data_IF_632554138271
#
_entry.id   IF_632554138271
#
_cell.length_a   1.000
_cell.length_b   1.000
_cell.length_c   1.000
_cell.angle_alpha   90.00
_cell.angle_beta   90.00
_cell.angle_gamma   90.00
#
_symmetry.space_group_name_H-M   'P 1'
#
loop_
_entity.id
_entity.type
_entity.pdbx_description
1 polymer ?
#
# COMPACT_ATOMS: atom_id res chain seq x y z
N UNK A 1 5.37 34.43 4.64
CA UNK A 1 4.55 34.63 3.72
C UNK A 1 4.05 32.88 4.16
N UNK A 2 2.61 33.07 4.01
CA UNK A 2 2.11 31.57 4.54
C UNK A 2 1.70 30.94 3.16
N UNK A 3 1.45 29.74 3.22
CA UNK A 3 0.93 28.94 1.81
C UNK A 3 -0.65 29.49 1.07
N UNK A 4 -1.51 29.83 2.05
CA UNK A 4 -2.77 30.63 1.17
C UNK A 4 -2.25 31.80 0.65
N UNK A 5 -1.56 32.58 0.99
CA UNK A 5 -1.30 33.80 0.66
C UNK A 5 -0.28 33.69 -0.82
N UNK A 6 0.84 32.94 -0.94
CA UNK A 6 1.74 32.33 -1.95
C UNK A 6 0.91 32.01 -2.89
N UNK A 7 -0.28 30.99 -2.65
CA UNK A 7 -1.50 30.12 -3.57
C UNK A 7 -2.23 31.87 -4.51
N UNK A 8 -2.35 32.56 -3.86
CA UNK A 8 -3.52 33.29 -4.36
C UNK A 8 -2.10 34.53 -5.38
N UNK A 9 -1.49 34.65 -4.60
CA UNK A 9 -0.23 35.17 -5.22
C UNK A 9 0.59 34.57 -6.87
N UNK A 10 0.24 33.88 -6.73
CA UNK A 10 0.44 32.85 -7.79
C UNK A 10 -0.84 32.45 -8.72
N UNK A 11 -2.02 32.32 -8.43
CA UNK A 11 -3.38 32.55 -9.18
C UNK A 11 -3.43 33.88 -9.86
N UNK A 12 -3.31 35.24 -9.21
CA UNK A 12 -3.03 36.46 -9.76
C UNK A 12 -1.67 36.38 -11.04
N UNK A 13 -0.83 36.46 -10.33
CA UNK A 13 0.42 36.27 -11.89
C UNK A 13 0.29 35.48 -13.04
N UNK A 14 -0.31 33.97 -12.52
CA UNK A 14 -0.93 33.34 -13.72
C UNK A 14 -2.22 34.23 -14.88
N UNK A 15 -2.91 34.95 -14.03
CA UNK A 15 -4.13 35.41 -14.97
C UNK A 15 -3.14 36.59 -15.72
N UNK A 16 -2.70 37.14 -15.39
CA UNK A 16 -1.72 38.69 -16.00
C UNK A 16 -0.78 37.97 -17.18
N UNK A 17 -0.81 36.54 -17.46
CA UNK A 17 -0.12 35.61 -18.61
C UNK A 17 -0.68 35.03 -19.92
N UNK A 18 -0.34 35.35 -20.95
CA UNK A 18 -1.19 34.91 -21.64
C UNK A 18 -1.62 33.74 -21.77
N UNK A 19 -2.92 32.97 -21.66
CA UNK A 19 -3.34 31.86 -21.59
C UNK A 19 -3.04 31.17 -20.42
N UNK A 20 -2.69 31.83 -19.03
CA UNK A 20 -2.26 31.62 -17.76
C UNK A 20 -4.02 31.14 -17.10
N UNK A 21 -5.16 31.73 -17.70
CA UNK A 21 -6.27 31.36 -16.99
C UNK A 21 -7.01 30.09 -17.55
N UNK A 22 -5.90 29.58 -18.49
CA UNK A 22 -6.09 28.21 -18.37
C UNK A 22 -5.72 27.22 -17.38
N UNK A 23 -4.33 27.51 -16.84
CA UNK A 23 -3.38 26.93 -15.91
C UNK A 23 -4.02 26.77 -14.30
N UNK A 24 -3.26 25.36 -14.05
CA UNK A 24 -3.70 25.34 -12.18
C UNK A 24 -2.83 25.23 -11.57
N UNK A 25 -2.48 24.91 -10.63
CA UNK A 25 -1.78 24.84 -9.58
C UNK A 25 -2.02 23.40 -9.15
N UNK A 26 -1.21 22.21 -9.08
CA UNK A 26 -1.14 20.93 -9.04
C UNK A 26 -0.58 20.86 -7.78
N UNK A 27 -1.47 21.31 -6.55
CA UNK A 27 -1.77 21.07 -4.97
C UNK A 27 -0.47 20.11 -4.99
N UNK A 28 -0.84 19.13 -5.71
CA UNK A 28 0.16 17.64 -4.89
C UNK A 28 1.47 17.62 -4.96
N UNK A 29 2.04 18.88 -5.69
CA UNK A 29 3.69 19.02 -5.94
C UNK A 29 4.18 20.64 -5.02
N UNK A 30 3.35 21.08 -4.54
CA UNK A 30 3.59 22.33 -3.87
C UNK A 30 4.44 22.21 -3.01
N UNK A 31 5.60 22.85 -2.81
CA UNK A 31 6.87 22.74 -1.79
C UNK A 31 6.89 24.38 -0.93
N UNK A 32 7.27 24.19 -0.21
CA UNK A 32 7.87 25.25 1.27
C UNK A 32 9.70 25.28 0.63
N UNK A 33 10.23 26.44 0.81
CA UNK A 33 11.32 26.04 0.61
C UNK A 33 11.86 27.17 2.39
N UNK A 34 13.34 27.54 2.43
CA UNK A 34 13.83 28.73 3.13
C UNK A 34 13.48 30.09 2.37
N UNK A 35 13.35 30.04 0.86
CA UNK A 35 13.77 30.96 -0.29
C UNK A 35 12.19 31.79 -0.58
N UNK A 36 11.34 30.86 -0.62
CA UNK A 36 9.75 30.91 -1.34
C UNK A 36 9.51 29.47 -1.32
N UNK A 37 8.22 29.78 -1.74
CA UNK A 37 7.38 28.89 -1.94
C UNK A 37 7.50 28.07 -3.82
N UNK A 38 7.25 27.26 -4.14
CA UNK A 38 7.41 26.21 -5.79
C UNK A 38 5.59 25.46 -5.79
N UNK A 39 5.37 26.35 -6.80
CA UNK A 39 4.24 25.90 -7.38
C UNK A 39 4.31 25.20 -8.60
N UNK A 40 4.33 23.81 -8.83
CA UNK A 40 3.81 23.30 -10.27
C UNK A 40 2.76 23.39 -10.80
N UNK A 41 2.57 23.54 -12.53
CA UNK A 41 1.50 24.58 -12.72
C UNK A 41 0.90 23.28 -14.13
N UNK A 42 -0.22 22.81 -14.72
CA UNK A 42 -0.80 22.67 -15.54
C UNK A 42 -1.65 22.65 -15.91
N UNK A 43 -2.35 22.33 -17.33
CA UNK A 43 -3.28 22.92 -17.71
C UNK A 43 -4.47 22.16 -17.37
N UNK A 44 -5.18 23.26 -16.93
CA UNK A 44 -6.88 22.96 -16.41
C UNK A 44 -7.44 21.45 -16.96
N UNK A 45 -7.31 21.67 -18.65
CA UNK A 45 -8.05 20.19 -19.34
C UNK A 45 -7.61 19.18 -19.23
N UNK A 46 -6.08 19.20 -19.03
CA UNK A 46 -5.72 18.15 -18.61
C UNK A 46 -5.73 17.52 -17.40
N UNK A 47 -5.74 18.20 -16.38
CA UNK A 47 -5.83 17.61 -15.18
C UNK A 47 -7.35 17.02 -14.83
N UNK A 48 -8.26 18.03 -15.95
CA UNK A 48 -9.91 17.49 -15.65
C UNK A 48 -10.08 16.02 -16.12
N UNK A 49 -8.97 16.04 -17.13
CA UNK A 49 -9.05 14.38 -17.89
C UNK A 49 -9.64 14.82 -19.05
N UNK A 50 -10.18 16.17 -19.42
CA UNK A 50 -11.04 16.66 -20.47
C UNK A 50 -10.17 16.64 -22.27
N UNK A 51 -9.09 16.72 -21.61
CA UNK A 51 -7.90 16.69 -23.13
C UNK A 51 -6.66 16.22 -22.29
N UNK A 52 -6.16 15.15 -22.40
CA UNK A 52 -4.86 14.44 -22.28
C UNK A 52 -3.55 15.44 -22.86
N UNK A 53 -4.20 15.30 -24.20
CA UNK A 53 -2.69 16.12 -25.12
C UNK A 53 -2.29 17.60 -24.68
N UNK A 54 -3.57 18.32 -24.11
CA UNK A 54 -2.85 19.37 -23.08
C UNK A 54 -2.38 19.93 -22.43
N UNK A 55 -1.41 18.42 -21.66
CA UNK A 55 -0.66 17.92 -20.59
C UNK A 55 0.93 19.38 -20.99
N UNK A 56 0.72 20.38 -19.88
CA UNK A 56 2.55 20.50 -20.22
C UNK A 56 4.03 19.72 -20.00
N UNK A 57 4.39 19.52 -20.85
CA UNK A 57 5.66 18.89 -19.98
C UNK A 57 7.09 19.37 -20.32
N UNK A 58 8.05 19.73 -20.13
CA UNK A 58 7.97 19.29 -18.21
C UNK A 58 6.92 20.70 -17.90
N UNK A 59 6.23 20.38 -17.18
CA UNK A 59 5.18 20.92 -16.27
C UNK A 59 6.14 22.23 -15.59
N UNK A 60 5.44 23.47 -15.90
CA UNK A 60 6.01 24.79 -15.32
C UNK A 60 5.91 24.65 -14.52
N UNK A 61 7.03 25.46 -13.55
CA UNK A 61 6.94 25.54 -11.65
C UNK A 61 7.23 27.12 -11.47
N UNK A 62 6.34 27.61 -10.86
CA UNK A 62 5.89 29.01 -10.35
C UNK A 62 7.05 29.33 -8.89
N UNK A 63 7.86 29.98 -8.78
CA UNK A 63 8.72 30.50 -7.79
C UNK A 63 7.98 31.75 -7.04
N UNK A 64 7.70 31.34 -5.84
CA UNK A 64 7.14 32.84 -5.14
C UNK A 64 8.26 33.25 -3.62
N UNK A 65 9.07 34.34 -3.54
CA UNK A 65 10.18 34.53 -2.61
C UNK A 65 9.44 34.99 -1.39
N UNK A 66 10.09 34.44 -0.50
CA UNK A 66 9.36 34.49 0.67
C UNK A 66 9.69 35.88 1.20
N UNK A 67 10.24 36.94 0.75
CA UNK A 67 10.65 38.05 1.26
C UNK A 67 9.48 39.04 0.42
N UNK A 68 8.61 38.39 -0.48
CA UNK A 68 7.53 39.35 -1.35
C UNK A 68 7.87 39.76 -3.09
N UNK A 69 9.41 39.31 -3.09
CA UNK A 69 9.91 39.95 -4.28
C UNK A 69 9.15 39.35 -5.33
N UNK A 70 9.69 39.48 -6.70
CA UNK A 70 9.09 39.27 -8.11
C UNK A 70 8.63 37.56 -8.18
N UNK A 71 7.57 37.50 -8.97
CA UNK A 71 6.96 36.01 -8.93
C UNK A 71 8.08 35.52 -10.65
N UNK A 72 8.30 34.57 -10.35
CA UNK A 72 9.43 33.78 -11.79
C UNK A 72 9.12 32.51 -12.14
N UNK A 73 9.67 32.44 -13.19
CA UNK A 73 9.40 30.45 -13.43
C UNK A 73 10.51 29.95 -13.19
N UNK A 74 10.81 28.86 -12.34
CA UNK A 74 12.15 28.42 -12.00
C UNK A 74 12.25 26.76 -13.00
N UNK A 75 13.00 27.51 -13.74
CA UNK A 75 13.47 26.68 -14.90
C UNK A 75 14.29 25.08 -14.41
N UNK A 76 15.33 25.47 -13.23
CA UNK A 76 16.13 24.86 -12.53
C UNK A 76 14.87 23.48 -12.18
N UNK A 77 14.12 23.98 -11.10
CA UNK A 77 12.89 22.89 -10.92
C UNK A 77 11.99 22.50 -12.10
N UNK A 78 11.55 23.20 -13.45
CA UNK A 78 10.98 22.46 -14.33
C UNK A 78 11.64 21.66 -14.50
N UNK A 79 13.32 21.29 -14.91
CA UNK A 79 14.11 20.23 -14.82
C UNK A 79 13.63 19.03 -14.10
N UNK A 80 13.23 19.38 -12.75
CA UNK A 80 13.71 18.65 -11.87
C UNK A 80 12.49 18.14 -10.74
N UNK A 81 11.32 18.77 -11.93
CA UNK A 81 9.73 18.33 -12.02
C UNK A 81 9.60 16.44 -11.79
N UNK A 82 9.05 15.52 -11.09
CA UNK A 82 9.22 14.38 -11.25
C UNK A 82 8.58 13.92 -12.84
N UNK A 83 9.60 13.68 -13.84
CA UNK A 83 9.47 14.13 -15.12
C UNK A 83 8.29 12.54 -15.47
N UNK A 84 8.10 12.08 -16.28
CA UNK A 84 7.76 10.96 -17.16
C UNK A 84 8.47 9.87 -17.29
N UNK A 85 9.84 10.26 -16.49
CA UNK A 85 11.08 9.40 -16.83
C UNK A 85 10.83 8.23 -15.26
N UNK A 86 10.05 8.67 -14.25
CA UNK A 86 10.11 7.68 -13.29
C UNK A 86 8.95 6.50 -13.35
N UNK A 87 9.83 5.19 -13.72
CA UNK A 87 9.21 3.66 -13.56
C UNK A 87 8.52 3.73 -12.44
N UNK A 88 6.97 3.48 -13.00
CA UNK A 88 5.99 2.77 -12.14
C UNK A 88 5.88 1.58 -11.67
N UNK A 89 5.52 0.89 -10.71
CA UNK A 89 5.65 -0.20 -10.37
C UNK A 89 3.66 -0.54 -11.20
N UNK A 90 4.16 -1.94 -12.08
CA UNK A 90 2.94 -2.34 -12.38
C UNK A 90 2.94 -3.86 -11.98
N UNK A 91 1.67 -3.47 -10.86
CA UNK A 91 1.19 -4.45 -10.05
C UNK A 91 0.06 -5.89 -10.36
N UNK A 92 0.67 -6.80 -9.66
CA UNK A 92 -0.03 -8.26 -10.25
C UNK A 92 -1.34 -7.81 -9.58
N UNK A 93 -2.78 -7.67 -10.19
CA UNK A 93 -4.07 -7.53 -9.53
C UNK A 93 -4.30 -8.00 -8.16
N UNK A 94 -3.79 -9.07 -7.92
CA UNK A 94 -3.82 -10.18 -6.93
C UNK A 94 -3.68 -9.77 -6.00
N UNK A 95 -2.73 -8.64 -5.87
CA UNK A 95 -2.08 -8.07 -4.46
C UNK A 95 -2.56 -6.89 -4.01
N UNK A 96 -3.21 -6.71 -3.10
CA UNK A 96 -4.03 -5.46 -2.27
C UNK A 96 -3.13 -4.50 -1.97
N UNK A 97 -2.75 -3.49 -1.90
CA UNK A 97 -1.90 -2.42 -1.90
C UNK A 97 -2.83 -1.61 -0.65
N UNK A 98 -3.93 -1.96 -0.56
CA UNK A 98 -4.52 -1.21 0.33
C UNK A 98 -4.62 -1.43 1.72
N UNK A 99 -5.02 -3.08 1.57
CA UNK A 99 -4.45 -3.88 3.22
C UNK A 99 -3.16 -3.95 3.40
N UNK A 100 -1.83 -4.05 2.48
CA UNK A 100 -0.62 -3.94 2.93
C UNK A 100 -0.05 -3.13 2.09
N UNK A 101 0.14 -1.92 2.27
CA UNK A 101 1.24 -0.96 1.84
C UNK A 101 2.83 -1.54 1.06
N UNK A 102 3.34 -2.48 2.26
CA UNK A 102 4.54 -2.98 1.93
C UNK A 102 4.60 -3.56 0.44
N UNK A 103 4.70 -3.18 -0.57
CA UNK A 103 4.94 -3.94 -1.92
C UNK A 103 6.03 -4.41 -2.04
N UNK A 104 5.57 -6.03 -2.59
CA UNK A 104 6.72 -7.22 -2.51
C UNK A 104 7.46 -6.87 -3.75
N UNK A 105 8.53 -6.85 -4.30
CA UNK A 105 8.80 -6.94 -5.48
C UNK A 105 8.90 -7.69 -6.39
N UNK A 106 8.10 -9.25 -5.52
CA UNK A 106 7.68 -10.64 -6.51
C UNK A 106 6.35 -10.51 -6.99
N UNK A 107 5.49 -9.77 -6.23
CA UNK A 107 4.32 -9.22 -7.02
C UNK A 107 4.27 -8.02 -7.96
N UNK A 108 5.23 -7.45 -8.28
CA UNK A 108 5.23 -6.40 -9.47
C UNK A 108 6.07 -6.97 -10.70
N UNK A 109 4.91 -6.94 -11.42
CA UNK A 109 5.09 -7.52 -12.91
C UNK A 109 6.22 -7.01 -13.76
N UNK A 110 6.30 -5.48 -13.84
CA UNK A 110 7.21 -4.94 -13.88
C UNK A 110 7.05 -3.38 -14.08
N UNK A 111 7.37 -2.86 -15.10
CA UNK A 111 7.44 -1.14 -14.29
C UNK A 111 7.38 -0.52 -15.74
N UNK A 112 6.32 0.52 -15.39
CA UNK A 112 5.93 0.96 -16.80
C UNK A 112 6.51 2.75 -16.61
N UNK A 113 6.58 3.29 -17.68
CA UNK A 113 6.78 4.67 -18.23
C UNK A 113 5.36 5.28 -18.30
N UNK A 114 4.91 6.33 -18.11
CA UNK A 114 3.79 7.51 -19.18
C UNK A 114 4.06 7.20 -20.95
N UNK A 115 5.50 7.12 -20.98
CA UNK A 115 5.72 7.03 -22.28
C UNK A 115 5.60 5.45 -23.21
N UNK A 116 5.09 4.36 -22.49
CA UNK A 116 4.78 3.12 -22.68
C UNK A 116 5.55 2.41 -22.68
N UNK A 117 7.15 2.62 -22.27
CA UNK A 117 8.06 1.65 -22.19
C UNK A 117 7.69 0.63 -21.34
N UNK A 118 8.26 -0.54 -21.01
CA UNK A 118 7.70 -1.44 -19.82
C UNK A 118 9.32 -2.11 -20.02
N UNK A 119 9.45 -2.46 -18.39
CA UNK A 119 10.61 -2.91 -18.27
C UNK A 119 9.86 -4.17 -17.07
N UNK A 120 10.19 -5.49 -17.79
CA UNK A 120 9.88 -6.58 -17.13
C UNK A 120 10.32 -6.76 -15.89
N UNK A 121 10.06 -7.27 -14.50
CA UNK A 121 10.64 -7.72 -13.08
C UNK A 121 11.07 -9.61 -13.60
N UNK A 122 12.46 -9.83 -13.94
CA UNK A 122 12.67 -11.01 -13.52
C UNK A 122 12.22 -11.95 -12.10
N UNK A 123 11.99 -11.09 -10.90
CA UNK A 123 11.71 -11.83 -9.60
C UNK A 123 9.71 -11.82 -9.99
N UNK A 124 9.56 -11.66 -10.36
CA UNK A 124 8.19 -11.66 -10.42
C UNK A 124 7.77 -12.75 -10.52
N UNK A 125 6.33 -13.10 -9.43
CA UNK A 125 5.97 -14.67 -9.27
C UNK A 125 4.29 -14.59 -9.69
N UNK A 126 3.49 -15.05 -9.90
CA UNK A 126 2.01 -15.30 -10.45
C UNK A 126 1.57 -14.73 -9.14
N UNK A 127 0.54 -14.13 -9.58
CA UNK A 127 -0.74 -14.07 -8.11
C UNK A 127 -1.44 -15.74 -7.94
N UNK A 128 -1.57 -16.10 -6.58
CA UNK A 128 -1.83 -16.98 -6.14
C UNK A 128 -3.14 -17.78 -6.80
N UNK A 129 -3.98 -17.22 -6.69
CA UNK A 129 -5.54 -17.53 -7.67
C UNK A 129 -5.60 -18.15 -9.29
N UNK A 130 -4.44 -17.51 -9.90
CA UNK A 130 -3.84 -17.46 -10.94
C UNK A 130 -2.79 -18.69 -11.07
N UNK A 131 -2.24 -19.15 -10.06
CA UNK A 131 -1.47 -20.28 -9.36
C UNK A 131 -2.20 -21.65 -8.73
N UNK A 132 -4.29 -21.58 -8.50
CA UNK A 132 -5.11 -22.36 -8.22
C UNK A 132 -5.39 -22.27 -7.10
N UNK A 133 -4.66 -21.00 -5.89
CA UNK A 133 -5.13 -21.22 -4.60
C UNK A 133 -6.19 -20.65 -4.49
N UNK A 134 -7.06 -21.29 -3.80
CA UNK A 134 -8.38 -20.10 -3.10
C UNK A 134 -8.45 -18.72 -3.33
N UNK A 135 -9.83 -18.00 -3.88
CA UNK A 135 -9.86 -16.38 -3.67
C UNK A 135 -10.30 -16.41 -2.26
N UNK A 136 -9.20 -15.44 -1.45
CA UNK A 136 -9.03 -15.29 -0.45
C UNK A 136 -10.04 -13.88 -0.10
N UNK A 137 -10.91 -14.52 1.17
CA UNK A 137 -12.16 -13.17 1.20
C UNK A 137 -11.59 -12.81 2.72
N UNK A 138 -10.54 -12.77 3.27
CA UNK A 138 -10.25 -12.05 4.62
C UNK A 138 -8.79 -11.85 4.35
N UNK A 139 -8.12 -10.75 4.87
CA UNK A 139 -6.63 -10.51 5.16
C UNK A 139 -5.85 -11.46 5.29
N UNK A 140 -6.30 -12.30 6.63
CA UNK A 140 -5.72 -13.19 7.38
C UNK A 140 -5.44 -14.61 5.48
N UNK A 141 -6.57 -14.30 5.15
CA UNK A 141 -6.11 -15.43 4.22
C UNK A 141 -5.65 -14.48 2.90
N UNK A 142 -5.67 -13.61 2.76
CA UNK A 142 -4.33 -13.16 1.07
C UNK A 142 -2.94 -13.17 2.08
N UNK A 143 -3.02 -13.04 3.17
CA UNK A 143 -1.19 -13.23 3.50
C UNK A 143 -1.15 -14.48 3.18
N UNK A 144 -2.02 -15.64 3.80
CA UNK A 144 -1.14 -17.11 3.66
C UNK A 144 -1.21 -17.31 1.93
N UNK A 145 -1.65 -16.57 1.26
CA UNK A 145 -1.95 -17.00 -0.39
C UNK A 145 -0.60 -16.39 -0.35
N UNK A 146 -0.13 -15.09 -0.32
CA UNK A 146 1.21 -14.46 -0.64
C UNK A 146 2.34 -15.13 0.13
N UNK A 147 2.48 -15.61 1.39
CA UNK A 147 3.42 -16.69 1.71
C UNK A 147 3.34 -17.37 1.20
N UNK A 148 2.52 -18.23 0.43
CA UNK A 148 2.05 -19.68 -0.46
C UNK A 148 2.97 -19.48 -2.10
N UNK A 149 2.79 -18.84 -2.28
CA UNK A 149 3.42 -17.99 -3.54
C UNK A 149 4.81 -17.59 -3.54
N UNK A 150 5.36 -17.20 -2.30
CA UNK A 150 6.42 -16.66 -2.04
C UNK A 150 6.41 -14.94 -2.25
N UNK A 151 5.36 -14.39 -2.18
CA UNK A 151 5.38 -13.06 -2.38
C UNK A 151 5.70 -12.37 -1.24
N UNK A 152 5.52 -12.44 0.24
CA UNK A 152 6.19 -12.23 1.43
C UNK A 152 6.92 -13.53 2.18
N UNK A 153 7.91 -12.96 2.87
CA UNK A 153 9.10 -13.87 4.12
C UNK A 153 7.92 -14.59 5.37
N UNK A 154 8.65 -15.65 5.38
CA UNK A 154 8.09 -15.73 6.68
C UNK A 154 7.73 -14.60 8.15
N UNK A 155 8.89 -13.98 8.30
CA UNK A 155 9.20 -13.12 8.70
C UNK A 155 8.14 -11.65 8.65
N UNK A 156 7.94 -11.14 7.55
CA UNK A 156 7.00 -10.48 6.90
C UNK A 156 5.47 -10.85 7.42
N UNK A 157 5.11 -12.20 6.90
CA UNK A 157 3.99 -12.70 7.06
C UNK A 157 3.16 -12.31 8.88
N UNK A 158 4.21 -13.05 9.34
CA UNK A 158 4.21 -12.76 11.11
C UNK A 158 3.58 -11.46 11.31
N UNK A 159 4.46 -10.59 10.67
CA UNK A 159 4.36 -9.52 11.56
C UNK A 159 3.13 -8.37 10.90
N UNK A 160 2.64 -8.58 9.83
CA UNK A 160 1.54 -8.53 8.76
C UNK A 160 0.45 -9.18 9.92
N UNK A 161 0.85 -10.58 9.99
CA UNK A 161 -0.81 -11.16 10.75
C UNK A 161 -1.28 -11.02 11.93
N UNK A 162 -0.02 -9.98 12.54
CA UNK A 162 -0.88 -9.43 13.88
C UNK A 162 -1.91 -8.28 14.08
N UNK A 163 -1.90 -7.87 12.90
CA UNK A 163 -2.89 -6.84 12.41
C UNK A 163 -4.36 -7.45 11.65
N UNK A 164 -4.32 -8.49 11.38
CA UNK A 164 -5.34 -9.42 11.08
C UNK A 164 -6.33 -10.42 11.77
N UNK A 165 -8.00 -9.79 11.84
CA UNK A 165 -8.46 -11.04 12.52
C UNK A 165 -8.75 -12.01 12.08
N UNK A 166 -9.03 -12.70 13.08
CA UNK A 166 -9.15 -14.54 12.59
C UNK A 166 -10.23 -14.59 13.93
N UNK A 167 -10.55 -15.84 13.21
CA UNK A 167 -11.72 -16.75 13.81
C UNK A 167 -11.41 -17.86 14.77
N UNK A 168 -11.13 -17.42 16.13
CA UNK A 168 -11.26 -18.75 17.82
C UNK A 168 -12.35 -19.15 17.75
N UNK A 169 -12.18 -20.83 18.14
CA UNK A 169 -13.28 -21.78 18.07
C UNK A 169 -13.23 -21.37 19.33
N UNK A 170 -14.54 -21.24 20.33
CA UNK A 170 -14.87 -21.50 21.61
C UNK A 170 -15.93 -22.73 22.17
N UNK A 171 -15.16 -23.83 22.48
CA UNK A 171 -16.16 -24.79 22.24
C UNK A 171 -16.49 -24.83 23.75
N UNK A 172 -15.75 -24.55 25.14
CA UNK A 172 -16.51 -24.44 26.54
C UNK A 172 -16.44 -22.96 26.98
N UNK A 173 -16.38 -21.41 26.00
CA UNK A 173 -16.45 -20.55 26.23
C UNK A 173 -15.16 -20.37 26.08
N UNK A 174 -13.99 -20.87 26.36
CA UNK A 174 -12.52 -20.57 26.02
C UNK A 174 -11.61 -20.62 25.12
N UNK A 175 -10.84 -20.01 24.31
CA UNK A 175 -10.20 -20.45 23.41
C UNK A 175 -9.93 -21.96 22.93
N UNK A 176 -9.96 -22.45 21.68
CA UNK A 176 -9.20 -23.57 21.31
C UNK A 176 -7.89 -23.75 21.63
N UNK A 177 -6.98 -24.56 22.21
CA UNK A 177 -5.39 -24.26 22.63
C UNK A 177 -5.48 -25.74 22.45
N UNK A 178 -4.40 -26.18 21.79
CA UNK A 178 -3.96 -27.39 21.40
C UNK A 178 -2.27 -27.48 22.13
N UNK A 179 -2.00 -28.44 22.73
CA UNK A 179 -0.31 -28.71 23.09
C UNK A 179 0.12 -29.36 21.71
N UNK A 180 1.55 -28.45 21.55
CA UNK A 180 2.70 -28.69 20.44
C UNK A 180 3.60 -30.27 21.00
N UNK A 181 2.76 -31.51 20.49
CA UNK A 181 3.73 -33.19 21.07
C UNK A 181 5.09 -32.59 21.30
N UNK A 182 5.48 -32.10 20.31
CA UNK A 182 7.72 -31.88 20.09
C UNK A 182 7.59 -31.01 21.59
N UNK A 183 7.36 -30.06 21.69
CA UNK A 183 7.80 -29.00 22.52
C UNK A 183 7.27 -28.64 23.50
N UNK A 184 5.89 -29.43 24.09
CA UNK A 184 4.69 -29.13 25.22
C UNK A 184 4.34 -27.77 25.14
N UNK A 185 4.21 -26.73 23.96
CA UNK A 185 4.30 -25.79 23.99
C UNK A 185 3.04 -25.35 23.58
N UNK A 186 1.94 -24.33 24.02
CA UNK A 186 0.92 -24.48 23.34
C UNK A 186 0.18 -23.42 22.21
N UNK A 187 -0.56 -24.22 21.30
CA UNK A 187 -0.82 -23.14 20.19
C UNK A 187 -2.25 -22.62 20.68
N UNK A 188 -2.84 -21.95 19.98
CA UNK A 188 -4.41 -21.17 19.74
C UNK A 188 -4.30 -21.31 18.32
N UNK A 189 -5.70 -22.06 18.43
CA UNK A 189 -6.28 -22.42 16.73
C UNK A 189 -7.14 -21.46 16.42
N UNK A 190 -6.74 -21.13 15.15
CA UNK A 190 -7.70 -20.35 14.43
C UNK A 190 -7.97 -20.37 13.32
N UNK A 191 -9.03 -19.85 12.22
CA UNK A 191 -9.06 -20.04 10.82
C UNK A 191 -9.31 -18.42 10.51
N UNK A 192 -8.73 -18.54 8.88
CA UNK A 192 -8.76 -16.93 8.53
C UNK A 192 -10.34 -16.71 7.53
N UNK A 193 -11.19 -17.74 7.89
CA UNK A 193 -12.50 -17.52 7.17
C UNK A 193 -13.21 -18.21 8.03
N UNK A 194 -14.79 -18.35 8.31
CA UNK A 194 -15.71 -18.61 8.53
C UNK A 194 -16.39 -19.91 8.31
N UNK A 195 -15.68 -20.11 6.71
CA UNK A 195 -16.01 -21.34 5.90
C UNK A 195 -15.12 -22.19 6.36
N UNK A 196 -14.49 -22.04 6.81
CA UNK A 196 -13.06 -22.99 7.49
C UNK A 196 -13.33 -23.62 8.64
N UNK A 197 -14.08 -22.76 9.66
CA UNK A 197 -14.59 -23.43 10.75
C UNK A 197 -15.55 -24.56 10.80
N UNK A 198 -14.61 -25.92 11.50
CA UNK A 198 -15.40 -26.86 11.66
C UNK A 198 -17.05 -26.90 12.47
N UNK A 199 -18.16 -27.25 11.61
CA UNK A 199 -19.65 -26.73 12.26
C UNK A 199 -19.52 -27.49 13.80
N UNK A 200 -18.93 -28.20 14.55
CA UNK A 200 -18.69 -28.41 15.97
C UNK A 200 -18.26 -27.75 16.69
N UNK A 201 -18.01 -26.48 16.37
CA UNK A 201 -17.71 -24.97 16.81
C UNK A 201 -18.58 -24.30 17.14
N UNK A 202 -19.85 -23.83 17.00
CA UNK A 202 -21.02 -23.16 16.75
C UNK A 202 -20.83 -21.42 16.90
N UNK A 203 -19.95 -22.10 18.30
CA UNK A 203 -19.24 -20.17 19.32
C UNK A 203 -17.80 -19.67 18.76
N UNK A 204 -17.75 -18.93 18.17
CA UNK A 204 -16.18 -18.04 17.91
C UNK A 204 -15.84 -16.91 18.13
N UNK A 205 -14.64 -16.71 18.52
CA UNK A 205 -14.26 -15.20 19.01
C UNK A 205 -13.63 -14.91 17.61
N UNK A 206 -14.06 -13.57 16.40
CA UNK A 206 -13.21 -12.66 16.21
C UNK A 206 -12.43 -11.65 16.94
N UNK A 207 -10.89 -12.37 16.78
CA UNK A 207 -10.03 -11.12 17.22
C UNK A 207 -8.84 -11.03 16.42
N UNK A 208 -8.34 -9.93 16.47
CA UNK A 208 -7.03 -9.50 15.80
C UNK A 208 -5.73 -10.15 16.52
N UNK A 209 -5.22 -10.88 16.17
CA UNK A 209 -3.74 -11.61 16.19
C UNK A 209 -3.21 -11.15 17.67
N UNK A 210 -2.73 -10.06 17.47
CA UNK A 210 -2.20 -9.41 17.94
C UNK A 210 -2.63 -9.51 19.55
N UNK A 211 -3.88 -9.59 20.02
CA UNK A 211 -4.52 -9.81 20.99
C UNK A 211 -4.68 -10.57 21.98
N UNK A 212 -4.35 -12.12 21.08
CA UNK A 212 -4.21 -13.95 21.41
C UNK A 212 -3.26 -13.79 22.42
N UNK A 213 -3.37 -14.46 23.36
CA UNK A 213 -2.53 -14.72 24.36
C UNK A 213 -1.25 -14.81 23.73
N UNK A 214 -0.23 -13.99 24.71
CA UNK A 214 1.02 -13.91 23.88
C UNK A 214 1.33 -15.48 24.24
N UNK A 215 1.56 -15.66 25.22
CA UNK A 215 2.17 -17.33 25.99
C UNK A 215 1.54 -18.62 24.51
N UNK A 216 1.05 -17.95 23.82
CA UNK A 216 0.82 -19.22 23.26
C UNK A 216 1.54 -18.69 21.64
N UNK A 217 1.65 -20.12 20.75
CA UNK A 217 1.86 -19.79 19.23
C UNK A 217 0.39 -19.94 18.68
N UNK A 218 0.36 -19.76 17.83
CA UNK A 218 -1.02 -20.09 16.69
C UNK A 218 -0.69 -20.88 15.88
N UNK A 219 -1.52 -21.90 14.85
CA UNK A 219 -2.25 -22.63 14.04
C UNK A 219 -3.24 -22.34 13.36
N UNK A 220 -2.95 -21.58 12.48
CA UNK A 220 -3.89 -20.77 11.48
C UNK A 220 -4.17 -22.38 10.50
N UNK A 221 -5.75 -22.26 10.25
CA UNK A 221 -6.95 -23.01 9.11
C UNK A 221 -5.70 -24.35 9.28
N UNK A 222 -5.81 -25.04 10.39
CA UNK A 222 -5.91 -26.46 10.72
C UNK A 222 -6.61 -27.39 9.46
N UNK A 223 -5.90 -28.72 8.74
CA UNK A 223 -6.51 -29.24 8.12
C UNK A 223 -6.70 -28.83 6.85
N UNK A 224 -5.88 -27.48 6.00
CA UNK A 224 -6.22 -27.22 4.50
C UNK A 224 -4.40 -27.60 4.52
N UNK A 225 -4.41 -27.17 3.06
CA UNK A 225 -2.98 -27.43 2.50
C UNK A 225 -2.21 -26.52 2.89
N UNK A 226 -2.71 -25.52 3.47
CA UNK A 226 -2.62 -23.97 4.07
C UNK A 226 -1.81 -23.69 5.15
N UNK A 227 -1.83 -24.72 5.82
CA UNK A 227 -1.90 -24.71 7.62
C UNK A 227 -0.19 -23.77 7.70
N UNK A 228 -0.72 -23.06 8.85
CA UNK A 228 0.72 -22.26 9.43
C UNK A 228 0.57 -22.51 10.33
N UNK A 229 1.79 -22.78 11.27
CA UNK A 229 1.90 -22.84 12.58
C UNK A 229 3.37 -21.58 12.52
N UNK A 230 2.76 -21.05 13.90
CA UNK A 230 3.61 -19.82 14.15
C UNK A 230 3.72 -20.19 16.11
N UNK A 231 5.31 -19.95 16.33
CA UNK A 231 5.36 -19.94 17.56
C UNK A 231 5.17 -18.73 18.30
N UNK A 232 5.05 -19.20 20.11
CA UNK A 232 4.78 -17.27 20.65
C UNK A 232 6.13 -16.50 19.83
N UNK A 233 7.21 -17.11 20.05
CA UNK A 233 8.42 -15.84 19.96
C UNK A 233 8.10 -15.09 18.12
N UNK A 234 7.79 -16.06 17.29
CA UNK A 234 7.26 -15.62 15.62
C UNK A 234 6.29 -14.58 15.81
N UNK A 235 5.66 -14.65 16.81
CA UNK A 235 4.50 -13.08 16.86
C UNK A 235 5.02 -12.36 18.22
N UNK A 236 6.18 -12.21 18.85
CA UNK A 236 6.39 -11.20 19.16
C UNK A 236 6.54 -11.33 20.47
N UNK A 237 5.99 -12.33 21.17
CA UNK A 237 5.93 -12.59 22.57
C UNK A 237 7.38 -13.07 22.96
N UNK A 238 7.49 -12.62 24.21
CA UNK A 238 9.12 -12.37 24.94
C UNK A 238 8.52 -13.01 26.31
#
# INVERSE_FOLDING_TARGET
MEEQEAVARVREWLRTRPGGDRLRIRDEFTVRRPDGWRFTVNAAAYLDGTDIGAGLVPSPVVFVPADGGEITLDQESMASTPAETEWRPDVDPEFDEKAFPDLPVRAIRGWTRPTGEYRVNEQYTPGPVWRGFPVPTTDAAKLLNYLAVGWISRPEFARALLDCEVLVPLPDGEPLVRPVPATGEREVIAYSSSALVPGRYPRRWRVPVRDLPSSAGLTLDPGTGLVRSLTAAELGAT
#
